data_IF_859019319444
#
_entry.id   IF_859019319444
#
_cell.length_a   1.000
_cell.length_b   1.000
_cell.length_c   1.000
_cell.angle_alpha   90.00
_cell.angle_beta   90.00
_cell.angle_gamma   90.00
#
_symmetry.space_group_name_H-M   'P 1'
#
loop_
_entity.id
_entity.type
_entity.pdbx_description
1 polymer ?
#
# COMPACT_ATOMS: atom_id res chain seq x y z
N UNK A 1 50.94 21.58 -53.92
CA UNK A 1 50.85 20.37 -53.49
C UNK A 1 49.32 19.68 -53.50
N UNK A 2 49.00 18.96 -54.58
CA UNK A 2 49.18 17.60 -54.74
C UNK A 2 48.45 16.69 -54.24
N UNK A 3 47.01 16.55 -54.64
CA UNK A 3 46.56 15.49 -56.00
C UNK A 3 46.73 14.05 -55.16
N UNK A 4 46.34 12.94 -55.74
CA UNK A 4 44.89 12.52 -56.86
C UNK A 4 44.39 11.56 -55.68
N UNK A 5 42.97 11.42 -56.24
CA UNK A 5 42.77 10.55 -57.38
C UNK A 5 41.59 9.36 -57.38
N UNK A 6 40.58 8.83 -58.12
CA UNK A 6 39.51 7.72 -57.88
C UNK A 6 39.31 6.62 -58.46
N UNK A 7 38.31 5.99 -58.56
CA UNK A 7 37.53 4.99 -59.08
C UNK A 7 37.67 4.06 -60.08
N UNK A 8 37.66 3.23 -60.81
CA UNK A 8 36.26 1.82 -60.50
C UNK A 8 36.04 0.88 -60.65
N UNK A 9 35.07 -0.18 -60.46
CA UNK A 9 34.32 -1.15 -61.61
C UNK A 9 33.58 -2.03 -60.83
N UNK A 10 32.62 -2.30 -61.80
CA UNK A 10 31.30 -2.66 -61.97
C UNK A 10 31.85 -4.71 -62.50
N UNK A 11 30.60 -5.47 -62.09
CA UNK A 11 30.60 -6.76 -62.97
C UNK A 11 29.54 -7.60 -62.49
N UNK A 12 28.64 -7.88 -63.38
CA UNK A 12 27.75 -8.68 -63.54
C UNK A 12 27.76 -9.81 -64.08
N UNK A 13 27.13 -10.90 -63.41
CA UNK A 13 26.84 -11.89 -64.16
C UNK A 13 25.05 -12.66 -63.62
N UNK A 14 24.52 -12.62 -64.54
CA UNK A 14 23.05 -13.63 -64.53
C UNK A 14 23.32 -15.15 -64.68
N UNK A 15 22.89 -16.32 -64.74
CA UNK A 15 21.83 -17.14 -65.29
C UNK A 15 21.40 -17.77 -64.66
N UNK A 16 19.63 -17.44 -64.68
CA UNK A 16 18.83 -18.38 -65.43
C UNK A 16 19.07 -20.25 -65.34
N UNK A 17 17.89 -20.65 -64.44
CA UNK A 17 17.25 -21.39 -64.68
C UNK A 17 16.99 -22.99 -65.40
N UNK A 18 16.26 -23.50 -64.91
CA UNK A 18 15.15 -24.08 -64.41
C UNK A 18 14.50 -25.69 -63.95
N UNK A 19 13.69 -26.21 -63.86
CA UNK A 19 13.44 -27.42 -63.77
C UNK A 19 13.38 -28.29 -62.86
N UNK A 20 12.53 -29.59 -62.30
CA UNK A 20 11.24 -30.05 -62.55
C UNK A 20 10.45 -31.29 -61.90
N UNK A 21 9.39 -31.39 -61.63
CA UNK A 21 8.62 -32.64 -61.24
C UNK A 21 8.28 -32.83 -59.86
N UNK A 22 7.05 -32.88 -59.59
CA UNK A 22 5.70 -33.85 -60.24
C UNK A 22 6.27 -34.93 -59.28
N UNK A 23 5.87 -35.37 -57.79
CA UNK A 23 4.16 -35.81 -58.17
C UNK A 23 4.10 -37.27 -57.74
N UNK A 24 2.54 -37.38 -56.94
CA UNK A 24 2.25 -38.05 -55.51
C UNK A 24 1.95 -39.35 -55.57
N UNK A 25 1.91 -40.51 -54.80
CA UNK A 25 1.06 -41.36 -54.65
C UNK A 25 0.73 -42.13 -53.32
N UNK A 26 -0.42 -42.30 -53.33
CA UNK A 26 -1.12 -43.20 -51.65
C UNK A 26 -0.65 -44.56 -52.11
N UNK A 27 -0.83 -45.28 -50.87
CA UNK A 27 -1.83 -46.98 -50.35
C UNK A 27 -1.77 -47.47 -49.35
N UNK A 28 -3.21 -48.14 -48.76
CA UNK A 28 -3.46 -48.49 -47.87
C UNK A 28 -2.66 -49.66 -47.05
N UNK A 29 -2.94 -49.78 -46.06
CA UNK A 29 -3.97 -51.27 -45.75
C UNK A 29 -3.80 -51.46 -44.71
N UNK A 30 -4.63 -51.88 -43.59
CA UNK A 30 -5.51 -52.44 -42.33
C UNK A 30 -5.49 -53.94 -41.65
N UNK A 31 -4.72 -54.06 -40.78
CA UNK A 31 -5.85 -54.95 -39.30
C UNK A 31 -5.58 -56.45 -39.82
N UNK A 32 -5.68 -57.31 -38.78
CA UNK A 32 -5.82 -57.67 -36.94
C UNK A 32 -5.11 -58.51 -36.17
N UNK A 33 -5.31 -58.53 -35.19
CA UNK A 33 -4.83 -59.64 -34.13
C UNK A 33 -4.87 -59.49 -33.06
N UNK A 34 -6.32 -60.39 -32.11
CA UNK A 34 -7.09 -60.25 -31.18
C UNK A 34 -6.08 -61.73 -30.47
N UNK A 35 -6.47 -61.45 -28.45
CA UNK A 35 -7.31 -62.53 -27.61
C UNK A 35 -6.26 -61.82 -26.08
N UNK A 36 -7.49 -61.25 -24.93
CA UNK A 36 -8.46 -62.04 -24.32
C UNK A 36 -7.98 -62.84 -23.05
N UNK A 37 -8.14 -61.63 -21.95
CA UNK A 37 -8.45 -62.08 -20.42
C UNK A 37 -8.61 -62.88 -19.81
N UNK A 38 -8.27 -63.50 -18.13
CA UNK A 38 -9.24 -62.48 -17.15
C UNK A 38 -8.13 -61.60 -16.13
N UNK A 39 -9.30 -61.66 -15.30
CA UNK A 39 -8.99 -60.74 -13.85
C UNK A 39 -9.44 -61.76 -12.94
N UNK A 40 -9.13 -61.84 -11.79
CA UNK A 40 -10.48 -60.91 -10.44
C UNK A 40 -9.47 -60.29 -9.34
N UNK A 41 -9.82 -59.41 -8.56
CA UNK A 41 -11.40 -59.03 -7.86
C UNK A 41 -11.43 -57.93 -7.29
N UNK A 42 -12.85 -57.71 -6.46
CA UNK A 42 -13.61 -56.99 -6.04
C UNK A 42 -13.26 -56.39 -4.26
N UNK A 43 -13.28 -55.09 -4.29
CA UNK A 43 -13.34 -54.88 -2.83
C UNK A 43 -14.22 -53.19 -3.25
N UNK A 44 -15.54 -53.65 -3.02
CA UNK A 44 -16.39 -52.43 -2.53
C UNK A 44 -16.52 -51.84 -1.42
N UNK A 45 -16.37 -50.59 -1.11
CA UNK A 45 -16.68 -50.18 0.06
C UNK A 45 -17.99 -48.71 -0.62
N UNK A 46 -18.83 -48.56 -0.56
CA UNK A 46 -19.82 -47.71 0.28
C UNK A 46 -19.67 -46.92 0.76
N UNK A 47 -19.72 -45.55 0.90
CA UNK A 47 -20.63 -44.81 1.85
C UNK A 47 -20.67 -43.54 0.99
N UNK A 48 -22.26 -43.06 1.03
CA UNK A 48 -22.79 -41.88 1.06
C UNK A 48 -22.39 -40.49 0.64
N UNK A 49 -23.43 -40.12 -0.68
CA UNK A 49 -23.83 -38.72 -0.48
C UNK A 49 -24.46 -38.11 0.35
N UNK A 50 -23.51 -37.07 1.35
CA UNK A 50 -24.84 -36.67 1.94
C UNK A 50 -24.78 -35.15 1.87
N UNK A 51 -26.00 -34.39 0.54
CA UNK A 51 -26.39 -33.33 0.75
C UNK A 51 -26.95 -32.49 2.06
N UNK A 52 -26.20 -31.43 2.42
CA UNK A 52 -27.25 -30.84 3.02
C UNK A 52 -27.02 -29.34 3.22
N UNK A 53 -28.50 -29.20 2.98
CA UNK A 53 -29.33 -27.62 2.54
C UNK A 53 -29.41 -27.24 3.95
N UNK A 54 -29.04 -26.49 4.82
CA UNK A 54 -29.52 -25.48 5.90
C UNK A 54 -28.50 -24.33 6.02
N UNK A 55 -29.08 -22.92 6.35
CA UNK A 55 -30.24 -22.40 6.62
C UNK A 55 -30.04 -20.95 7.21
N UNK A 56 -30.45 -19.81 6.85
CA UNK A 56 -30.18 -18.92 7.70
C UNK A 56 -30.16 -19.21 9.26
N UNK A 57 -29.13 -17.74 9.69
CA UNK A 57 -29.07 -17.73 11.11
C UNK A 57 -28.22 -16.70 11.75
N UNK A 58 -28.96 -15.68 11.79
CA UNK A 58 -28.29 -14.53 12.50
C UNK A 58 -28.09 -14.89 13.66
N UNK A 59 -27.07 -14.72 14.32
CA UNK A 59 -26.89 -14.82 15.87
C UNK A 59 -25.95 -13.63 16.14
N UNK A 60 -26.17 -12.76 16.54
CA UNK A 60 -25.30 -11.39 17.60
C UNK A 60 -24.69 -11.84 19.20
N UNK A 61 -23.44 -12.15 18.87
CA UNK A 61 -22.72 -12.21 20.21
C UNK A 61 -21.48 -11.38 20.04
N UNK A 62 -21.31 -9.99 21.25
CA UNK A 62 -21.93 -9.84 22.73
C UNK A 62 -20.20 -10.32 23.64
N UNK A 63 -19.53 -9.94 23.16
CA UNK A 63 -18.01 -10.14 23.78
C UNK A 63 -17.87 -9.20 24.45
N UNK A 64 -17.94 -9.05 25.89
CA UNK A 64 -17.45 -8.61 26.77
C UNK A 64 -15.77 -8.91 27.39
N UNK A 65 -14.74 -7.51 27.58
CA UNK A 65 -13.76 -8.59 27.96
C UNK A 65 -13.58 -6.78 28.98
N UNK A 66 -12.86 -7.51 30.07
CA UNK A 66 -12.42 -7.03 31.22
C UNK A 66 -12.10 -5.74 31.63
N UNK A 67 -11.75 -5.17 32.02
CA UNK A 67 -11.92 -4.59 32.47
C UNK A 67 -10.70 -4.79 33.92
N UNK A 68 -9.25 -4.35 34.01
CA UNK A 68 -8.83 -5.03 34.87
C UNK A 68 -7.80 -3.11 35.76
N UNK A 69 -8.46 -2.77 36.28
CA UNK A 69 -7.77 -1.35 37.48
C UNK A 69 -7.79 -1.62 38.57
N UNK A 70 -6.72 -1.56 39.13
CA UNK A 70 -6.16 -0.90 40.51
C UNK A 70 -4.83 -1.52 40.58
N UNK A 71 -3.82 -0.88 41.71
CA UNK A 71 -3.68 0.82 42.24
C UNK A 71 -2.23 1.00 42.07
N UNK A 72 -1.72 2.26 42.31
CA UNK A 72 -2.39 3.35 44.01
C UNK A 72 -1.77 2.91 44.93
N UNK A 73 -0.63 3.52 44.63
CA UNK A 73 0.71 3.98 46.30
C UNK A 73 0.74 5.40 45.89
N UNK A 74 -0.14 6.30 46.50
CA UNK A 74 0.72 8.09 47.14
C UNK A 74 0.61 7.72 48.40
N UNK A 75 1.97 8.12 49.02
CA UNK A 75 1.93 8.86 50.61
C UNK A 75 2.58 9.99 50.31
N UNK A 76 1.59 10.73 50.92
CA UNK A 76 1.60 12.40 51.69
C UNK A 76 2.03 11.90 53.33
N UNK A 77 3.31 13.30 53.38
CA UNK A 77 3.04 13.33 54.81
C UNK A 77 3.96 14.78 54.56
N UNK A 78 3.82 15.85 54.66
CA UNK A 78 3.92 17.16 55.98
C UNK A 78 5.27 17.27 56.57
N UNK A 79 5.53 18.12 57.32
CA UNK A 79 5.40 19.68 56.84
C UNK A 79 6.48 19.95 57.50
N UNK A 80 6.53 21.28 57.64
CA UNK A 80 6.97 22.61 58.75
C UNK A 80 6.55 24.36 57.94
N UNK A 81 6.26 24.81 59.38
CA UNK A 81 5.79 26.33 59.10
C UNK A 81 6.93 27.00 60.03
N UNK A 82 6.77 28.48 59.69
CA UNK A 82 7.44 29.54 60.62
C UNK A 82 8.62 30.35 60.37
N UNK A 83 8.22 31.70 59.86
CA UNK A 83 7.97 32.74 60.53
C UNK A 83 9.08 33.33 61.08
N UNK A 84 10.13 34.39 61.16
CA UNK A 84 10.60 35.86 60.92
C UNK A 84 11.08 36.42 62.13
N UNK A 85 11.87 37.75 62.06
CA UNK A 85 11.25 38.95 61.31
C UNK A 85 12.10 39.89 60.96
N UNK A 86 11.74 40.93 60.47
CA UNK A 86 12.74 42.42 60.79
C UNK A 86 14.13 43.04 60.72
N UNK A 87 14.61 44.11 60.19
CA UNK A 87 14.59 45.39 60.13
C UNK A 87 14.41 46.26 59.26
N UNK A 88 13.86 47.63 58.67
CA UNK A 88 13.59 48.82 58.81
C UNK A 88 14.38 49.40 58.07
N UNK A 89 13.71 50.29 58.08
CA UNK A 89 14.70 51.99 57.61
C UNK A 89 14.90 52.97 56.17
N UNK A 90 14.17 53.92 56.27
CA UNK A 90 14.08 55.02 55.52
C UNK A 90 13.35 55.90 54.14
N UNK A 91 12.67 56.61 54.97
CA UNK A 91 12.04 58.29 54.61
C UNK A 91 11.62 58.42 53.22
N UNK A 92 10.62 59.18 53.20
CA UNK A 92 9.68 60.31 52.60
C UNK A 92 10.91 61.12 51.63
N UNK A 93 9.25 61.59 50.37
CA UNK A 93 9.19 62.36 49.40
C UNK A 93 10.19 63.58 49.26
N UNK A 94 9.68 64.13 47.73
CA UNK A 94 8.76 64.03 46.71
C UNK A 94 9.34 65.21 45.31
N UNK A 95 9.02 64.62 44.01
CA UNK A 95 9.07 65.46 43.07
C UNK A 95 8.23 64.95 42.02
N UNK A 96 6.92 65.31 41.35
CA UNK A 96 6.39 65.84 39.74
C UNK A 96 7.15 64.66 38.86
N UNK A 97 6.18 64.36 38.09
CA UNK A 97 5.75 64.56 36.64
C UNK A 97 6.59 64.48 36.06
N UNK A 98 5.93 62.42 35.31
CA UNK A 98 6.53 62.35 33.99
C UNK A 98 5.61 61.19 33.71
N UNK A 99 4.67 61.75 32.03
CA UNK A 99 3.74 60.35 31.89
C UNK A 99 4.45 59.21 31.31
N UNK A 100 4.45 58.06 31.76
CA UNK A 100 4.99 57.11 31.07
C UNK A 100 4.00 56.90 30.25
N UNK A 101 4.57 57.25 28.83
CA UNK A 101 4.36 56.96 27.60
C UNK A 101 3.82 55.43 27.45
N UNK A 102 2.43 54.64 26.59
CA UNK A 102 2.09 53.71 26.64
C UNK A 102 3.24 52.70 26.08
N UNK A 103 3.35 51.83 26.57
CA UNK A 103 4.49 50.17 26.51
C UNK A 103 3.28 49.37 26.19
N UNK A 104 3.39 49.49 24.80
CA UNK A 104 2.24 48.12 23.96
C UNK A 104 2.58 46.71 25.15
N UNK A 105 1.71 46.77 26.21
CA UNK A 105 1.73 46.01 26.46
C UNK A 105 1.92 44.52 25.16
N UNK A 106 2.89 43.65 25.10
CA UNK A 106 2.55 42.87 23.99
C UNK A 106 1.67 41.81 24.50
N UNK A 107 0.46 42.11 23.95
CA UNK A 107 -0.40 40.95 24.37
C UNK A 107 0.25 39.56 23.91
N UNK A 108 0.65 38.69 24.57
CA UNK A 108 1.21 37.30 23.80
C UNK A 108 -0.29 37.04 23.76
N UNK A 109 -0.34 37.31 22.18
CA UNK A 109 -1.24 36.13 21.23
C UNK A 109 -0.79 34.98 21.69
N UNK A 110 -1.45 34.60 23.09
CA UNK A 110 -1.50 32.66 22.84
C UNK A 110 -2.04 32.48 21.56
N UNK A 111 -0.78 31.70 20.83
CA UNK A 111 -0.70 31.24 19.59
C UNK A 111 -1.60 30.20 20.00
N UNK A 112 -2.73 30.30 19.58
CA UNK A 112 -4.09 29.16 19.43
C UNK A 112 -2.84 28.44 18.69
N UNK A 113 -2.54 27.51 20.10
CA UNK A 113 -1.80 26.06 19.78
C UNK A 113 -2.59 25.24 19.27
N UNK A 114 -3.01 24.95 17.83
CA UNK A 114 -4.12 24.10 17.07
C UNK A 114 -3.05 22.59 16.99
N UNK A 115 -3.16 22.22 18.48
CA UNK A 115 -2.97 20.65 18.83
C UNK A 115 -2.97 19.57 17.52
N UNK A 116 -1.67 19.75 16.97
CA UNK A 116 -2.07 18.97 15.46
C UNK A 116 -1.54 17.52 15.56
N UNK A 117 -2.16 16.99 15.34
CA UNK A 117 -1.50 15.21 14.78
C UNK A 117 -0.83 15.34 12.97
N UNK A 118 0.67 14.74 13.49
CA UNK A 118 1.41 14.23 12.54
C UNK A 118 1.00 13.11 11.65
N UNK A 119 0.89 13.20 10.10
CA UNK A 119 0.78 11.22 9.57
C UNK A 119 2.10 11.45 9.29
N UNK A 120 2.32 10.06 9.32
CA UNK A 120 3.47 9.60 9.00
C UNK A 120 3.46 8.12 8.28
N UNK A 121 3.56 7.83 7.20
CA UNK A 121 3.71 6.55 6.24
C UNK A 121 5.11 6.15 5.49
N UNK A 122 4.85 5.07 5.49
CA UNK A 122 6.29 4.55 4.39
C UNK A 122 5.97 4.49 2.59
N UNK A 123 6.69 4.65 2.35
CA UNK A 123 6.86 4.76 0.32
C UNK A 123 5.52 3.76 -0.19
N UNK A 124 5.75 2.58 0.50
CA UNK A 124 4.85 1.17 0.22
C UNK A 124 3.50 1.48 0.28
N UNK A 125 2.90 2.84 0.44
CA UNK A 125 1.63 3.43 0.60
C UNK A 125 1.27 3.43 -1.02
N UNK A 126 2.16 3.82 -1.88
CA UNK A 126 2.27 4.65 -3.35
C UNK A 126 1.44 5.74 -3.29
N UNK A 127 1.49 6.29 -2.51
CA UNK A 127 0.67 7.78 -2.67
C UNK A 127 1.77 8.38 -3.16
N UNK A 128 1.04 9.40 -4.36
CA UNK A 128 1.86 10.64 -5.26
C UNK A 128 2.27 11.80 -4.20
N UNK A 129 3.62 12.16 -4.57
CA UNK A 129 4.32 12.74 -3.60
C UNK A 129 3.34 14.27 -3.64
N UNK A 130 3.03 14.99 -4.73
CA UNK A 130 1.93 16.12 -4.89
C UNK A 130 0.71 15.83 -3.46
N UNK A 131 -0.05 14.38 -3.33
CA UNK A 131 -1.10 14.47 -2.94
C UNK A 131 -0.76 14.56 -1.27
N UNK A 132 0.21 13.63 -1.04
CA UNK A 132 1.36 13.47 0.49
C UNK A 132 1.34 14.63 0.89
N UNK A 133 2.25 15.76 -0.02
CA UNK A 133 2.32 17.25 0.39
C UNK A 133 1.00 18.20 0.83
N UNK A 134 0.26 18.08 -0.06
CA UNK A 134 -1.49 18.75 -0.20
C UNK A 134 -1.99 18.45 1.11
N UNK A 135 -1.59 16.66 1.90
CA UNK A 135 -2.45 16.27 2.50
C UNK A 135 -1.69 15.98 3.89
N UNK A 136 -0.28 16.59 3.75
CA UNK A 136 0.69 16.94 4.90
C UNK A 136 0.84 15.63 5.61
N UNK A 137 1.02 14.61 4.88
CA UNK A 137 1.52 12.95 4.91
C UNK A 137 3.14 13.42 5.21
N UNK A 138 3.52 12.70 5.61
CA UNK A 138 5.16 12.58 5.55
C UNK A 138 5.25 11.16 5.05
N UNK A 139 6.36 11.10 4.43
CA UNK A 139 6.56 9.43 3.69
C UNK A 139 8.17 9.14 3.85
N UNK A 140 8.10 8.17 4.54
CA UNK A 140 9.72 7.41 4.86
C UNK A 140 9.91 6.60 3.47
N UNK A 141 11.34 6.66 3.06
CA UNK A 141 11.19 5.97 1.63
C UNK A 141 12.23 4.83 2.15
N UNK A 142 11.78 3.58 1.63
CA UNK A 142 12.40 2.54 1.49
C UNK A 142 13.36 2.31 0.69
N UNK A 143 14.20 1.39 0.33
CA UNK A 143 15.86 1.48 -0.55
C UNK A 143 15.00 0.38 -1.26
N UNK A 144 15.54 0.39 -2.49
CA UNK A 144 15.61 -0.35 -3.73
C UNK A 144 16.89 -0.75 -3.94
N UNK A 145 17.39 -1.98 -4.18
CA UNK A 145 18.53 -2.33 -4.08
C UNK A 145 18.48 -2.86 -5.90
N UNK A 146 18.82 -2.09 -6.46
CA UNK A 146 18.60 -2.73 -8.07
C UNK A 146 19.91 -2.40 -9.27
N UNK A 147 20.13 -3.35 -9.61
CA UNK A 147 21.76 -3.20 -10.35
C UNK A 147 22.77 -2.73 -10.04
N UNK A 148 23.31 -3.03 -8.97
CA UNK A 148 24.53 -2.94 -8.05
C UNK A 148 24.07 -1.36 -7.07
N UNK A 149 22.98 -0.62 -7.37
CA UNK A 149 22.69 0.50 -6.69
C UNK A 149 21.60 0.59 -5.90
N UNK A 150 21.73 1.27 -4.97
CA UNK A 150 20.74 1.54 -3.78
C UNK A 150 20.08 2.77 -3.82
N UNK A 151 18.73 3.01 -4.35
CA UNK A 151 18.13 3.70 -4.67
C UNK A 151 16.85 3.83 -3.30
N UNK A 152 16.38 5.13 -3.49
CA UNK A 152 15.24 5.36 -2.16
C UNK A 152 14.11 5.41 -3.30
N UNK A 153 13.12 4.31 -2.79
CA UNK A 153 12.01 4.68 -3.42
C UNK A 153 10.82 5.86 -3.54
N UNK A 154 10.98 6.05 -4.66
CA UNK A 154 9.77 8.14 -4.69
C UNK A 154 11.08 8.91 -4.57
N UNK A 155 11.88 8.98 -4.24
CA UNK A 155 12.94 9.61 -4.31
C UNK A 155 13.86 9.44 -5.69
N UNK A 156 14.63 8.56 -5.52
CA UNK A 156 15.82 8.19 -6.26
C UNK A 156 15.35 7.91 -7.97
N UNK A 157 14.49 7.03 -7.79
CA UNK A 157 13.62 5.99 -8.41
C UNK A 157 12.23 6.66 -8.51
N UNK A 158 11.49 6.47 -9.79
CA UNK A 158 10.39 6.51 -10.36
C UNK A 158 10.05 5.25 -10.50
N UNK A 159 8.61 4.86 -10.60
CA UNK A 159 7.82 3.90 -11.41
C UNK A 159 8.35 3.84 -12.69
N UNK A 160 8.20 4.77 -13.26
CA UNK A 160 7.94 4.82 -15.04
C UNK A 160 9.38 3.66 -15.30
N UNK A 161 10.37 4.82 -14.50
CA UNK A 161 12.09 4.60 -14.61
C UNK A 161 12.36 2.84 -14.51
N UNK A 162 11.78 2.81 -13.16
CA UNK A 162 12.13 1.22 -12.86
C UNK A 162 11.49 0.01 -13.71
N UNK A 163 10.27 0.89 -14.53
CA UNK A 163 9.50 -0.35 -14.99
C UNK A 163 10.19 -0.87 -16.43
N UNK A 164 10.52 0.68 -16.99
CA UNK A 164 11.27 0.58 -18.43
C UNK A 164 13.09 -0.14 -17.94
N UNK A 165 13.07 -0.17 -16.75
CA UNK A 165 14.99 -0.78 -16.48
C UNK A 165 14.24 -2.43 -16.63
N UNK A 166 13.35 -2.47 -15.80
CA UNK A 166 12.93 -3.90 -14.98
C UNK A 166 13.06 -5.02 -16.19
N UNK A 167 12.85 -4.99 -17.52
CA UNK A 167 12.85 -6.09 -18.79
C UNK A 167 14.23 -7.01 -19.12
N UNK A 168 15.06 -5.65 -18.72
CA UNK A 168 16.58 -6.00 -19.28
C UNK A 168 17.22 -5.75 -17.78
N UNK A 169 17.01 -5.67 -16.95
CA UNK A 169 17.94 -6.43 -15.67
C UNK A 169 18.56 -7.95 -15.50
N UNK A 170 19.65 -7.73 -15.13
CA UNK A 170 20.37 -8.46 -15.34
C UNK A 170 20.55 -9.52 -13.94
N UNK A 171 19.71 -8.53 -12.50
CA UNK A 171 19.90 -9.06 -11.51
C UNK A 171 18.11 -8.80 -10.93
N UNK A 172 17.72 -9.65 -10.18
CA UNK A 172 16.13 -9.10 -9.74
C UNK A 172 16.20 -8.36 -8.87
N UNK A 173 15.67 -7.49 -8.38
CA UNK A 173 15.53 -6.11 -7.40
C UNK A 173 15.51 -6.62 -6.10
N UNK A 174 16.26 -6.48 -5.30
CA UNK A 174 15.70 -6.79 -3.87
C UNK A 174 15.58 -5.37 -3.22
N UNK A 175 14.97 -5.36 -1.96
CA UNK A 175 14.79 -4.04 -0.90
C UNK A 175 14.77 -4.16 0.52
N UNK A 176 15.23 -3.17 1.04
CA UNK A 176 15.39 -3.24 2.96
C UNK A 176 14.40 -1.67 3.12
N UNK A 177 13.79 -2.37 4.43
CA UNK A 177 12.86 -1.27 5.17
C UNK A 177 14.11 -0.08 5.61
N UNK A 178 13.21 1.02 5.49
CA UNK A 178 14.04 1.94 6.16
C UNK A 178 14.86 1.70 7.87
N UNK A 179 15.87 2.45 8.40
CA UNK A 179 16.45 2.19 9.29
C UNK A 179 15.81 2.50 10.50
N UNK A 180 15.88 2.24 11.79
CA UNK A 180 15.35 2.87 12.96
C UNK A 180 15.08 4.47 12.93
N UNK A 181 16.93 4.69 12.72
CA UNK A 181 17.56 6.01 12.85
C UNK A 181 16.32 6.90 12.08
N UNK A 182 16.41 6.48 10.45
CA UNK A 182 15.47 7.70 9.86
C UNK A 182 14.19 7.69 10.23
N UNK A 183 13.24 6.72 11.13
CA UNK A 183 12.04 7.06 11.47
C UNK A 183 12.20 8.10 12.68
N UNK A 184 13.26 7.81 13.67
CA UNK A 184 13.54 8.62 14.57
C UNK A 184 13.56 10.26 14.51
N UNK A 185 14.94 10.37 13.13
CA UNK A 185 15.03 11.65 12.82
C UNK A 185 13.50 12.66 12.46
N UNK A 186 12.45 11.83 11.58
CA UNK A 186 11.05 12.28 11.01
C UNK A 186 10.32 12.58 12.18
N UNK A 187 10.48 11.59 12.98
CA UNK A 187 9.51 12.21 14.38
C UNK A 187 9.99 13.22 15.07
N UNK A 188 11.01 13.05 15.59
CA UNK A 188 11.77 14.58 15.75
C UNK A 188 11.13 15.79 15.70
N UNK A 189 11.56 15.91 14.48
CA UNK A 189 11.72 16.80 13.47
C UNK A 189 10.16 17.41 13.12
N UNK A 190 9.02 16.22 13.38
CA UNK A 190 7.55 16.55 13.67
C UNK A 190 7.14 16.73 15.06
N UNK A 191 7.35 16.14 15.97
CA UNK A 191 6.88 16.23 17.36
C UNK A 191 7.71 18.16 17.33
N UNK A 192 8.28 18.84 17.20
CA UNK A 192 8.62 19.88 17.09
C UNK A 192 7.86 21.16 17.12
N UNK A 193 6.77 20.70 16.08
CA UNK A 193 5.60 21.57 15.61
C UNK A 193 4.52 20.84 16.02
N UNK A 194 4.29 19.35 16.01
CA UNK A 194 3.32 19.10 16.21
C UNK A 194 2.94 18.06 17.91
N UNK A 195 1.48 18.07 18.16
CA UNK A 195 2.01 17.41 19.60
C UNK A 195 1.93 15.73 19.70
N UNK A 196 1.37 15.23 18.76
CA UNK A 196 1.55 13.59 18.11
C UNK A 196 1.76 13.32 17.14
N UNK A 197 1.96 11.84 16.90
CA UNK A 197 2.31 11.36 15.25
C UNK A 197 1.82 10.36 15.06
N UNK A 198 0.58 9.87 14.27
CA UNK A 198 0.23 8.91 13.70
C UNK A 198 1.24 8.32 13.02
N UNK A 199 1.45 7.05 12.68
CA UNK A 199 2.82 6.14 12.20
C UNK A 199 1.91 5.43 11.46
N UNK A 200 1.45 5.30 10.16
CA UNK A 200 0.83 4.11 9.72
C UNK A 200 1.35 3.48 8.47
N UNK A 201 1.79 1.90 8.96
CA UNK A 201 3.16 1.32 7.70
C UNK A 201 2.54 -0.24 7.30
N UNK A 202 2.98 -0.43 6.02
CA UNK A 202 2.81 -1.45 5.83
C UNK A 202 2.82 -2.54 6.47
N UNK A 203 2.01 -3.82 6.09
CA UNK A 203 2.19 -5.11 7.29
C UNK A 203 3.23 -5.60 7.76
N UNK A 204 3.38 -6.03 9.10
CA UNK A 204 4.43 -6.60 9.43
C UNK A 204 4.99 -8.13 9.20
N UNK A 205 3.95 -8.51 8.55
CA UNK A 205 4.39 -10.00 7.72
C UNK A 205 5.09 -9.79 6.39
N UNK A 206 4.78 -8.87 5.87
CA UNK A 206 5.21 -8.26 4.55
C UNK A 206 6.53 -7.68 4.48
N UNK A 207 7.21 -6.87 5.75
CA UNK A 207 8.20 -5.87 6.00
C UNK A 207 8.45 -5.86 7.23
N UNK A 208 9.85 -5.50 7.80
CA UNK A 208 10.27 -5.34 9.29
C UNK A 208 10.00 -3.73 9.28
N UNK A 209 9.27 -3.12 8.16
CA UNK A 209 9.16 -1.16 8.67
C UNK A 209 8.28 -1.05 9.66
N UNK A 210 7.32 -1.89 10.28
CA UNK A 210 6.33 -1.57 11.60
C UNK A 210 7.61 -1.62 12.41
N UNK A 211 8.23 -2.86 12.52
CA UNK A 211 9.34 -2.69 13.66
C UNK A 211 10.33 -1.83 13.83
N UNK A 212 10.90 -1.73 12.68
CA UNK A 212 11.47 -0.43 12.47
C UNK A 212 10.60 0.92 12.72
N UNK A 213 9.84 1.61 12.72
CA UNK A 213 8.79 2.38 12.92
C UNK A 213 8.96 2.61 14.47
N UNK A 214 8.52 1.49 15.17
CA UNK A 214 8.36 1.35 16.18
C UNK A 214 10.01 1.41 17.15
N UNK A 215 10.69 1.05 16.74
CA UNK A 215 12.04 1.54 17.39
C UNK A 215 12.74 2.96 17.00
N UNK A 216 12.24 3.43 15.73
CA UNK A 216 12.23 4.70 16.01
C UNK A 216 11.37 5.52 16.78
N UNK A 217 10.26 5.05 16.95
CA UNK A 217 9.76 5.74 18.22
C UNK A 217 9.88 5.75 19.64
N UNK A 218 10.56 5.05 20.15
CA UNK A 218 11.28 4.05 21.40
C UNK A 218 13.02 5.08 21.51
N UNK A 219 13.49 5.79 20.03
CA UNK A 219 14.58 6.39 20.04
C UNK A 219 14.03 8.26 20.28
N UNK A 220 12.68 8.22 20.76
CA UNK A 220 12.60 9.67 20.21
C UNK A 220 11.41 9.86 21.43
N UNK A 221 10.03 9.90 21.72
CA UNK A 221 9.45 9.71 22.41
C UNK A 221 8.09 9.42 22.06
N UNK A 222 8.30 7.66 22.69
CA UNK A 222 7.71 6.29 22.62
C UNK A 222 6.01 6.64 22.83
N UNK A 223 5.97 7.72 23.85
CA UNK A 223 4.30 8.48 25.04
C UNK A 223 3.39 8.94 23.51
N UNK A 224 4.32 10.38 22.37
CA UNK A 224 3.84 10.82 21.67
C UNK A 224 3.68 10.24 20.31
N UNK A 225 4.47 9.17 19.69
CA UNK A 225 4.56 7.99 19.04
C UNK A 225 3.65 7.29 18.65
N UNK A 226 2.53 7.40 17.87
CA UNK A 226 1.58 5.95 18.09
C UNK A 226 1.81 5.67 16.15
N UNK A 227 2.39 4.13 16.31
CA UNK A 227 2.71 3.15 15.37
C UNK A 227 1.41 2.57 15.47
N UNK A 228 1.15 2.15 13.98
CA UNK A 228 -0.25 1.20 13.70
C UNK A 228 0.57 0.51 12.52
N UNK A 229 0.26 -0.77 12.65
CA UNK A 229 0.25 -2.16 11.79
C UNK A 229 -0.76 -1.63 10.74
N UNK A 230 -1.01 -1.15 9.44
CA UNK A 230 -2.35 -1.33 8.79
C UNK A 230 -2.68 -2.84 8.44
N UNK A 231 -1.64 -4.12 8.58
CA UNK A 231 -2.10 -4.71 7.79
C UNK A 231 -1.85 -5.00 6.16
N UNK A 232 -1.75 -4.18 5.67
CA UNK A 232 -1.97 -3.82 4.24
C UNK A 232 -0.61 -3.34 3.81
N UNK A 233 -1.06 -3.06 1.77
CA UNK A 233 0.60 -2.54 1.54
C UNK A 233 -0.53 -1.85 -0.16
N UNK A 234 0.42 -0.86 -0.36
CA UNK A 234 0.21 -0.01 -1.56
C UNK A 234 -1.25 0.94 -1.97
N UNK A 235 -2.25 0.52 -2.55
CA UNK A 235 -3.67 1.41 -2.77
C UNK A 235 -4.09 1.42 -1.16
N UNK A 236 -4.52 0.46 -1.07
CA UNK A 236 -5.09 -0.14 0.29
C UNK A 236 -4.19 0.83 1.39
N UNK A 237 -2.94 0.70 1.96
CA UNK A 237 -2.23 1.34 2.76
C UNK A 237 -2.18 2.82 2.40
N UNK A 238 -2.71 3.40 1.10
CA UNK A 238 -2.56 4.63 1.37
C UNK A 238 -3.98 5.16 0.78
N UNK A 239 -5.07 4.73 0.88
CA UNK A 239 -6.52 4.83 1.42
C UNK A 239 -6.70 4.90 2.92
N UNK A 240 -5.86 3.96 3.87
CA UNK A 240 -6.52 4.10 5.41
C UNK A 240 -5.00 5.09 5.82
N UNK A 241 -4.22 5.68 4.73
CA UNK A 241 -3.17 6.71 5.50
C UNK A 241 -3.85 8.02 5.12
N UNK A 242 -4.61 8.19 3.87
CA UNK A 242 -5.56 8.89 3.44
C UNK A 242 -6.71 9.71 4.38
N UNK A 243 -6.95 8.06 5.43
CA UNK A 243 -8.20 8.69 6.44
C UNK A 243 -7.72 9.07 7.53
N UNK A 244 -6.50 8.95 7.89
CA UNK A 244 -5.77 9.35 9.07
C UNK A 244 -5.39 10.55 9.06
N UNK A 245 -4.53 11.20 7.64
CA UNK A 245 -4.55 12.51 7.64
C UNK A 245 -6.23 13.47 7.63
N UNK A 246 -7.20 12.94 6.76
CA UNK A 246 -8.75 13.25 6.79
C UNK A 246 -8.68 13.83 8.49
N UNK A 247 -8.95 12.77 9.51
CA UNK A 247 -9.00 13.01 10.60
C UNK A 247 -8.80 13.93 11.19
N UNK A 248 -7.11 13.62 11.29
CA UNK A 248 -6.29 14.78 11.55
C UNK A 248 -6.64 16.11 11.16
N UNK A 249 -6.77 16.25 9.85
CA UNK A 249 -7.38 17.85 9.37
C UNK A 249 -8.15 18.26 10.11
N UNK A 250 -9.16 16.88 10.89
CA UNK A 250 -10.24 17.88 11.13
C UNK A 250 -10.21 18.05 12.60
N UNK A 251 -8.74 17.78 13.22
CA UNK A 251 -8.47 18.12 14.94
C UNK A 251 -9.24 16.62 15.72
N UNK A 252 -9.38 15.60 15.17
CA UNK A 252 -9.31 14.33 16.17
C UNK A 252 -7.48 14.24 16.52
N UNK A 253 -7.96 13.88 17.95
CA UNK A 253 -6.72 13.24 18.84
C UNK A 253 -5.86 12.05 18.11
N UNK A 254 -4.75 11.94 18.66
CA UNK A 254 -3.80 10.70 17.76
C UNK A 254 -4.63 9.35 18.19
N UNK A 255 -5.04 9.03 19.51
CA UNK A 255 -6.18 7.80 20.13
C UNK A 255 -7.34 7.77 19.12
N UNK A 256 -7.94 9.06 18.83
CA UNK A 256 -9.08 9.08 17.96
C UNK A 256 -8.97 8.68 16.46
N UNK A 257 -7.53 9.17 15.78
CA UNK A 257 -7.06 8.40 14.85
C UNK A 257 -7.02 6.84 14.38
N UNK A 258 -6.22 6.84 15.73
CA UNK A 258 -5.68 5.14 15.87
C UNK A 258 -6.94 4.46 15.58
N UNK A 259 -7.73 4.50 16.78
CA UNK A 259 -9.32 3.79 16.84
C UNK A 259 -9.92 3.84 15.52
N UNK A 260 -10.23 4.96 15.24
CA UNK A 260 -10.74 5.43 14.16
C UNK A 260 -10.45 4.43 12.93
N UNK A 261 -9.08 4.47 12.43
CA UNK A 261 -8.71 3.73 11.65
C UNK A 261 -8.14 1.97 11.70
N UNK A 262 -8.02 1.83 13.40
CA UNK A 262 -7.56 0.35 13.19
C UNK A 262 -9.32 -0.26 13.38
N UNK A 263 -10.22 0.22 13.57
CA UNK A 263 -11.68 -0.53 12.95
C UNK A 263 -12.43 -0.27 11.63
N UNK A 264 -11.27 1.08 10.99
CA UNK A 264 -11.46 1.25 9.32
C UNK A 264 -10.67 -0.07 8.87
N UNK A 265 -9.42 -0.61 9.25
CA UNK A 265 -8.66 -1.46 8.42
C UNK A 265 -9.23 -2.19 7.97
N UNK A 266 -10.11 -2.88 8.95
CA UNK A 266 -10.95 -4.31 8.68
C UNK A 266 -11.94 -4.62 7.72
N UNK A 267 -12.48 -3.11 7.40
CA UNK A 267 -13.04 -2.79 6.14
C UNK A 267 -12.50 -2.33 4.41
N UNK A 268 -11.24 -2.20 5.01
CA UNK A 268 -10.54 -1.88 3.22
C UNK A 268 -9.89 -3.31 3.19
N UNK A 269 -10.56 -3.47 1.43
CA UNK A 269 -10.03 -4.66 0.70
C UNK A 269 -9.11 -4.39 -0.18
N UNK A 270 -8.51 -5.36 -0.45
CA UNK A 270 -7.33 -4.71 -1.45
C UNK A 270 -7.65 -6.29 -2.49
N UNK A 271 -8.24 -5.96 -3.51
CA UNK A 271 -8.48 -7.67 -4.82
C UNK A 271 -7.15 -7.33 -5.93
N UNK A 272 -6.29 -7.48 -6.57
CA UNK A 272 -5.69 -7.79 -7.25
C UNK A 272 -5.44 -8.68 -7.99
N UNK A 273 -4.52 -8.77 -9.43
CA UNK A 273 -4.17 -9.71 -10.53
C UNK A 273 -2.91 -9.97 -10.34
N UNK A 274 -2.27 -10.82 -11.01
CA UNK A 274 -0.71 -10.55 -11.39
C UNK A 274 -0.25 -11.34 -12.75
N UNK A 275 0.71 -10.79 -13.30
CA UNK A 275 0.55 -12.03 -14.80
C UNK A 275 1.22 -13.21 -14.12
N UNK A 276 2.43 -12.86 -13.69
CA UNK A 276 3.08 -14.15 -12.75
C UNK A 276 3.17 -13.65 -11.40
N UNK A 277 3.35 -15.23 -10.72
CA UNK A 277 3.68 -15.41 -8.75
C UNK A 277 5.30 -15.70 -9.01
N UNK A 278 5.59 -15.35 -9.91
CA UNK A 278 7.48 -15.80 -9.96
C UNK A 278 8.14 -14.70 -9.02
N UNK A 279 7.54 -12.92 -9.52
CA UNK A 279 8.20 -12.11 -8.90
C UNK A 279 7.71 -12.05 -7.23
N UNK A 280 6.85 -12.26 -6.12
CA UNK A 280 6.31 -12.35 -4.94
C UNK A 280 6.93 -13.83 -4.29
N UNK A 281 7.23 -15.10 -5.64
CA UNK A 281 7.83 -16.25 -4.82
C UNK A 281 9.51 -15.72 -4.85
N UNK A 282 10.15 -14.98 -5.73
CA UNK A 282 11.69 -14.63 -5.89
C UNK A 282 11.71 -13.53 -4.32
N UNK A 283 10.90 -12.71 -4.04
CA UNK A 283 10.70 -11.72 -3.31
C UNK A 283 10.24 -12.17 -1.72
N UNK A 284 10.05 -13.49 -1.81
CA UNK A 284 9.26 -13.82 -0.51
C UNK A 284 8.39 -13.50 0.02
N UNK A 285 7.80 -13.29 -0.84
CA UNK A 285 5.90 -12.14 0.00
C UNK A 285 4.61 -12.64 -1.02
N UNK A 286 4.87 -13.57 -1.25
CA UNK A 286 4.10 -14.57 -1.82
C UNK A 286 2.90 -14.91 -0.66
N UNK A 287 3.56 -15.35 0.13
CA UNK A 287 2.43 -15.32 1.62
C UNK A 287 1.58 -17.15 1.33
N UNK A 288 0.51 -16.88 1.59
CA UNK A 288 -0.54 -18.13 1.73
C UNK A 288 -0.71 -18.25 0.01
N UNK A 289 -0.47 -17.26 -0.94
CA UNK A 289 -0.53 -17.96 -2.34
C UNK A 289 0.94 -19.09 -2.79
N UNK A 290 1.85 -19.20 -1.89
CA UNK A 290 2.66 -20.18 -1.99
C UNK A 290 1.98 -22.15 -2.76
N UNK A 291 0.59 -21.72 -2.10
CA UNK A 291 -0.10 -23.12 -2.79
C UNK A 291 -0.37 -22.92 -4.26
N UNK A 292 -0.44 -21.84 -4.84
CA UNK A 292 -0.88 -21.81 -5.88
C UNK A 292 0.91 -22.29 -6.94
N UNK A 293 1.42 -22.56 -6.41
CA UNK A 293 2.38 -23.08 -7.09
C UNK A 293 2.61 -24.19 -7.12
N UNK A 294 3.03 -24.74 -8.65
CA UNK A 294 2.95 -26.55 -9.22
C UNK A 294 1.83 -26.64 -9.76
N UNK A 295 0.94 -25.95 -9.33
CA UNK A 295 -0.86 -26.59 -10.27
C UNK A 295 -0.77 -26.46 -11.92
N UNK A 296 -0.93 -27.51 -12.41
CA UNK A 296 -0.73 -27.71 -13.74
C UNK A 296 -0.98 -26.63 -14.90
N UNK A 297 -1.79 -26.02 -14.39
CA UNK A 297 -2.09 -25.15 -15.43
C UNK A 297 -2.41 -23.68 -15.25
N UNK A 298 -2.01 -23.08 -16.52
CA UNK A 298 -2.32 -21.00 -16.99
C UNK A 298 -3.37 -20.67 -16.06
N UNK A 299 -3.52 -20.86 -15.05
CA UNK A 299 -4.25 -20.11 -14.25
C UNK A 299 -3.86 -18.50 -13.88
N UNK A 300 -4.71 -17.50 -13.59
CA UNK A 300 -4.71 -16.03 -13.84
C UNK A 300 -4.95 -15.66 -12.19
N UNK A 301 -4.86 -15.75 -10.92
CA UNK A 301 -5.35 -15.60 -9.75
C UNK A 301 -5.95 -14.26 -9.01
N UNK A 302 -7.17 -14.50 -8.69
CA UNK A 302 -7.82 -13.21 -8.22
C UNK A 302 -6.79 -13.38 -6.79
N UNK A 303 -6.28 -12.60 -6.12
CA UNK A 303 -5.33 -12.26 -4.86
C UNK A 303 -6.09 -11.00 -4.08
N UNK A 304 -5.53 -10.99 -2.62
CA UNK A 304 -6.33 -10.57 -1.64
C UNK A 304 -5.18 -10.32 -0.53
N UNK A 305 -5.26 -9.18 -0.13
CA UNK A 305 -4.74 -8.84 0.75
C UNK A 305 -5.44 -9.86 2.14
N UNK A 306 -5.08 -9.91 3.25
CA UNK A 306 -5.92 -10.44 4.06
C UNK A 306 -5.17 -11.13 5.46
N UNK A 307 -4.98 -10.99 6.44
CA UNK A 307 -4.43 -10.73 7.84
C UNK A 307 -2.88 -10.43 7.62
N UNK A 308 -2.76 -9.63 6.33
CA UNK A 308 -1.40 -8.69 6.23
C UNK A 308 -0.76 -9.75 5.34
N UNK A 309 -1.46 -10.83 4.92
CA UNK A 309 -0.47 -11.99 3.87
C UNK A 309 -1.19 -11.43 2.65
N UNK A 310 -0.32 -11.81 1.66
CA UNK A 310 -0.93 -12.25 -0.12
C UNK A 310 -1.21 -13.31 0.14
N UNK A 311 -2.94 -13.42 -0.04
CA UNK A 311 -4.07 -14.55 0.13
C UNK A 311 -4.93 -14.51 -1.47
N UNK A 312 -4.63 -16.37 -2.01
CA UNK A 312 -5.43 -16.64 -2.78
C UNK A 312 -6.60 -16.47 -2.61
N UNK A 313 -7.65 -15.77 -3.14
CA UNK A 313 -8.93 -15.75 -3.23
C UNK A 313 -9.87 -16.68 -4.42
N UNK A 314 -9.41 -16.14 -5.44
CA UNK A 314 -9.93 -17.59 -7.21
C UNK A 314 -9.33 -17.39 -8.22
N UNK A 315 -8.92 -19.10 -8.68
CA UNK A 315 -8.88 -18.67 -9.37
C UNK A 315 -9.29 -18.87 -10.95
N UNK A 316 -8.70 -18.05 -12.02
CA UNK A 316 -9.46 -18.17 -13.14
C UNK A 316 -8.75 -18.15 -14.39
N UNK A 317 -9.16 -18.66 -15.94
CA UNK A 317 -8.44 -18.96 -16.98
C UNK A 317 -7.60 -17.89 -17.62
N UNK A 318 -7.96 -16.33 -17.20
CA UNK A 318 -7.65 -15.65 -18.23
C UNK A 318 -7.62 -13.83 -17.45
N UNK A 319 -6.48 -13.43 -17.80
CA UNK A 319 -6.09 -12.16 -17.27
C UNK A 319 -7.13 -11.72 -17.23
N UNK A 320 -8.18 -10.95 -18.37
CA UNK A 320 -9.22 -9.89 -18.67
C UNK A 320 -10.27 -10.97 -17.61
N UNK A 321 -10.45 -12.28 -17.35
CA UNK A 321 -11.90 -12.43 -16.82
C UNK A 321 -11.68 -12.21 -15.14
N UNK A 322 -9.77 -12.42 -14.70
CA UNK A 322 -9.26 -11.80 -13.52
C UNK A 322 -9.50 -10.14 -13.29
N UNK A 323 -9.56 -9.51 -13.53
CA UNK A 323 -9.60 -7.71 -13.78
C UNK A 323 -11.64 -7.92 -14.12
N UNK A 324 -12.06 -8.52 -14.51
CA UNK A 324 -13.60 -8.22 -14.11
C UNK A 324 -13.63 -8.62 -12.90
N UNK A 325 -13.25 -9.81 -12.55
CA UNK A 325 -13.31 -9.76 -10.69
C UNK A 325 -13.15 -9.22 -10.08
N UNK A 326 -11.74 -8.76 -10.14
CA UNK A 326 -11.50 -7.84 -9.32
C UNK A 326 -12.77 -6.47 -9.46
N UNK A 327 -13.33 -6.05 -10.25
CA UNK A 327 -14.04 -5.10 -10.38
C UNK A 327 -15.43 -5.73 -9.50
N UNK A 328 -15.73 -6.65 -9.70
CA UNK A 328 -17.22 -7.22 -9.29
C UNK A 328 -17.10 -7.62 -7.90
N UNK A 329 -15.65 -7.70 -7.10
CA UNK A 329 -15.71 -7.90 -6.13
C UNK A 329 -15.51 -6.94 -5.67
N UNK A 330 -14.97 -5.41 -6.08
CA UNK A 330 -15.35 -4.41 -5.28
C UNK A 330 -16.31 -3.63 -5.59
N UNK A 331 -17.44 -3.99 -6.02
CA UNK A 331 -18.44 -3.63 -6.26
C UNK A 331 -19.23 -4.04 -4.88
N UNK A 332 -19.13 -5.37 -4.86
CA UNK A 332 -19.46 -5.77 -3.80
C UNK A 332 -19.16 -5.29 -2.10
N UNK A 333 -18.30 -4.59 -2.16
CA UNK A 333 -17.89 -3.90 -1.10
C UNK A 333 -19.13 -2.56 -0.89
N UNK A 334 -19.86 -2.25 -1.79
CA UNK A 334 -20.77 -1.04 -2.17
C UNK A 334 -21.75 -1.55 -1.31
N UNK A 335 -21.95 -0.66 -0.07
CA UNK A 335 -23.27 -0.26 1.01
C UNK A 335 -24.32 0.25 0.07
N UNK A 336 -24.58 0.61 -0.85
CA UNK A 336 -25.24 1.59 -1.79
C UNK A 336 -25.19 3.26 -1.30
N UNK A 337 -23.75 3.68 -0.89
CA UNK A 337 -22.89 4.86 -0.83
C UNK A 337 -22.06 4.90 -1.28
N UNK A 338 -21.59 4.25 -2.26
CA UNK A 338 -20.59 4.61 -3.02
C UNK A 338 -19.03 4.31 -2.33
N UNK A 339 -18.11 3.84 -2.84
CA UNK A 339 -17.20 3.39 -2.55
C UNK A 339 -15.60 4.58 -2.67
N UNK A 340 -14.33 4.53 -1.97
CA UNK A 340 -13.24 4.91 -1.91
C UNK A 340 -12.60 4.22 -2.90
N UNK A 341 -11.59 4.27 -4.06
CA UNK A 341 -11.01 3.40 -4.72
C UNK A 341 -9.36 4.09 -4.91
N UNK A 342 -8.94 3.24 -4.74
CA UNK A 342 -7.72 3.78 -5.28
C UNK A 342 -6.81 2.44 -6.37
N UNK A 343 -7.17 2.48 -7.58
CA UNK A 343 -6.98 1.60 -8.86
C UNK A 343 -5.09 1.47 -9.22
N UNK A 344 -4.85 0.46 -8.67
CA UNK A 344 -2.98 0.53 -8.47
C UNK A 344 -2.72 -0.27 -9.60
N UNK A 345 -1.39 -0.34 -10.43
CA UNK A 345 -0.71 -0.97 -11.52
C UNK A 345 0.54 -0.80 -11.78
N UNK A 346 1.54 -2.30 -12.08
CA UNK A 346 2.34 -2.10 -12.35
C UNK A 346 2.61 -2.25 -13.86
N UNK A 347 3.48 -0.89 -14.62
CA UNK A 347 3.57 -1.03 -15.71
C UNK A 347 2.07 -1.55 -16.97
N UNK A 348 0.62 -1.31 -16.32
CA UNK A 348 -0.15 -1.97 -17.08
C UNK A 348 -1.53 -0.76 -16.85
N UNK A 349 -1.11 0.29 -17.14
CA UNK A 349 -1.72 1.76 -17.08
C UNK A 349 -3.40 1.27 -17.62
N UNK A 350 -3.73 1.12 -19.25
CA UNK A 350 -4.46 0.62 -20.45
C UNK A 350 -5.67 -0.17 -18.86
N UNK A 351 -4.66 -1.42 -18.92
CA UNK A 351 -6.09 -2.12 -18.06
C UNK A 351 -6.58 -1.45 -16.79
N UNK A 352 -5.64 -0.71 -15.68
CA UNK A 352 -5.98 0.20 -14.83
C UNK A 352 -7.53 1.07 -14.96
N UNK A 353 -7.07 2.02 -16.18
CA UNK A 353 -8.02 2.82 -16.84
C UNK A 353 -9.26 2.10 -16.99
N UNK A 354 -9.06 0.98 -18.11
CA UNK A 354 -10.60 0.28 -18.11
C UNK A 354 -10.98 -0.31 -16.30
N UNK A 355 -10.19 -0.53 -15.39
CA UNK A 355 -11.11 -1.17 -13.97
C UNK A 355 -11.75 0.41 -13.37
N UNK A 356 -10.80 1.80 -13.71
CA UNK A 356 -11.29 2.49 -13.56
C UNK A 356 -12.49 2.93 -13.99
N UNK A 357 -12.71 2.57 -15.08
CA UNK A 357 -13.60 3.20 -15.98
C UNK A 357 -15.24 2.32 -15.56
N UNK A 358 -15.20 1.00 -15.21
CA UNK A 358 -15.78 0.35 -14.65
C UNK A 358 -16.11 0.47 -13.19
N UNK A 359 -15.50 1.10 -12.46
CA UNK A 359 -15.69 1.40 -10.68
C UNK A 359 -16.35 3.26 -11.04
N UNK A 360 -15.95 4.04 -11.60
CA UNK A 360 -16.32 5.03 -11.78
C UNK A 360 -18.02 5.37 -11.53
N UNK A 361 -18.86 4.38 -11.56
CA UNK A 361 -20.53 5.01 -11.47
C UNK A 361 -20.61 4.33 -9.72
N UNK A 362 -20.18 4.25 -9.17
CA UNK A 362 -19.89 3.51 -7.78
C UNK A 362 -18.98 4.14 -6.75
N UNK A 363 -17.71 5.01 -7.68
CA UNK A 363 -16.86 5.84 -6.98
C UNK A 363 -17.23 7.20 -6.27
N UNK A 364 -17.27 7.17 -5.13
CA UNK A 364 -17.45 8.64 -3.85
C UNK A 364 -15.53 9.01 -4.55
N UNK A 365 -14.67 8.71 -4.50
CA UNK A 365 -13.14 8.87 -4.37
C UNK A 365 -12.50 7.61 -5.53
N UNK A 366 -11.97 8.32 -6.44
CA UNK A 366 -11.25 7.77 -7.53
C UNK A 366 -9.87 7.97 -8.08
N UNK A 367 -8.69 7.23 -7.66
CA UNK A 367 -7.45 7.52 -8.54
C UNK A 367 -6.51 6.44 -8.98
N UNK A 368 -6.12 6.13 -10.02
CA UNK A 368 -5.48 5.60 -10.35
C UNK A 368 -4.07 5.84 -10.06
N UNK A 369 -3.13 4.51 -9.97
CA UNK A 369 -2.03 5.07 -9.48
C UNK A 369 -0.74 3.70 -9.62
N UNK A 370 0.22 4.26 -10.40
CA UNK A 370 1.78 3.36 -10.59
C UNK A 370 2.21 2.99 -8.84
N UNK A 371 2.32 1.64 -8.80
CA UNK A 371 2.92 0.49 -8.09
C UNK A 371 4.61 1.27 -8.19
N UNK A 372 4.85 1.68 -6.76
CA UNK A 372 6.31 2.30 -6.44
C UNK A 372 6.60 0.73 -6.83
N UNK A 373 8.79 1.32 -7.34
CA UNK A 373 9.66 0.62 -7.12
C UNK A 373 10.21 -0.73 -5.83
N UNK A 374 9.49 -0.23 -4.95
CA UNK A 374 9.84 -1.76 -3.68
C UNK A 374 8.66 -2.33 -3.92
N UNK A 375 7.47 -2.33 -4.28
CA UNK A 375 6.19 -3.01 -4.19
C UNK A 375 6.20 -3.79 -5.63
N UNK A 376 6.77 -2.94 -6.49
CA UNK A 376 6.76 -3.71 -7.75
C UNK A 376 8.08 -4.64 -8.03
N UNK A 377 8.79 -4.44 -7.36
CA UNK A 377 10.57 -5.14 -7.15
C UNK A 377 10.02 -7.23 -6.10
N UNK A 378 8.35 -6.68 -5.46
CA UNK A 378 8.12 -7.75 -4.95
C UNK A 378 6.43 -8.53 -6.53
N UNK A 379 6.03 -7.26 -6.86
CA UNK A 379 4.66 -7.97 -7.24
C UNK A 379 4.84 -8.47 -8.81
N UNK A 380 5.97 -7.44 -9.26
CA UNK A 380 6.47 -7.86 -10.55
C UNK A 380 5.70 -6.75 -11.87
N UNK A 381 5.77 -6.62 -13.17
CA UNK A 381 4.90 -5.76 -13.99
C UNK A 381 3.93 -6.52 -14.33
N UNK A 382 2.80 -5.88 -14.83
CA UNK A 382 1.50 -6.63 -14.98
C UNK A 382 0.14 -6.73 -14.55
N UNK A 383 0.73 -6.21 -12.91
CA UNK A 383 0.19 -6.27 -11.68
C UNK A 383 -1.14 -5.10 -12.22
N UNK A 384 -2.64 -5.38 -11.82
CA UNK A 384 -3.47 -4.69 -11.67
C UNK A 384 -4.45 -5.03 -10.60
N UNK A 385 -5.16 -4.12 -9.75
CA UNK A 385 -5.63 -4.11 -8.60
C UNK A 385 -6.62 -2.97 -7.53
N UNK A 386 -7.11 -3.46 -6.99
CA UNK A 386 -7.88 -1.98 -6.64
C UNK A 386 -7.32 -2.30 -4.63
N UNK A 387 -7.21 -0.87 -4.53
CA UNK A 387 -7.95 -0.71 -3.09
C UNK A 387 -9.12 -0.29 -2.56
N UNK A 388 -9.95 -0.43 -1.90
CA UNK A 388 -11.07 -0.16 -1.80
C UNK A 388 -11.63 -0.14 -0.25
N UNK A 389 -12.72 0.92 0.26
CA UNK A 389 -13.79 0.35 1.17
C UNK A 389 -14.65 1.44 1.20
N UNK A 390 -15.76 1.20 1.68
CA UNK A 390 -17.24 1.60 1.65
C UNK A 390 -17.08 2.99 1.86
N UNK A 391 -17.49 4.34 1.10
CA UNK A 391 -17.52 5.81 1.11
C UNK A 391 -17.94 6.39 2.74
N UNK A 392 -19.30 5.66 3.20
CA UNK A 392 -20.21 5.91 4.17
C UNK A 392 -18.88 5.85 5.59
N UNK A 393 -18.14 5.01 5.41
CA UNK A 393 -17.06 5.35 6.71
C UNK A 393 -16.43 6.45 6.37
N UNK A 394 -15.64 6.98 5.49
CA UNK A 394 -15.15 7.97 5.47
C UNK A 394 -15.00 8.48 4.11
N UNK A 395 -15.51 9.23 3.35
CA UNK A 395 -15.78 10.29 2.24
C UNK A 395 -13.87 10.94 1.89
N UNK A 396 -13.27 10.61 1.13
CA UNK A 396 -12.53 11.70 1.04
C UNK A 396 -12.46 12.64 -0.44
N UNK A 397 -13.54 12.35 -1.02
CA UNK A 397 -13.68 13.63 -1.93
C UNK A 397 -12.61 13.82 -3.28
N UNK A 398 -11.73 12.53 -3.44
CA UNK A 398 -10.81 12.84 -4.79
C UNK A 398 -11.45 12.03 -5.99
N UNK A 399 -11.42 13.03 -6.74
CA UNK A 399 -12.07 12.26 -7.95
C UNK A 399 -10.92 12.41 -8.94
N UNK A 400 -10.48 11.30 -10.16
CA UNK A 400 -9.69 11.69 -11.10
C UNK A 400 -10.01 12.85 -12.05
N UNK A 401 -9.21 13.73 -12.52
CA UNK A 401 -9.09 14.96 -13.54
C UNK A 401 -10.09 14.47 -15.16
N UNK A 402 -9.80 12.91 -14.86
CA UNK A 402 -10.83 12.41 -16.36
C UNK A 402 -12.40 12.91 -16.68
N UNK A 403 -12.90 12.73 -14.85
CA UNK A 403 -13.94 13.55 -14.46
C UNK A 403 -14.56 15.03 -15.54
N UNK A 404 -13.24 15.71 -14.64
CA UNK A 404 -13.45 17.51 -15.30
C UNK A 404 -13.45 17.55 -16.68
N UNK A 405 -12.73 16.93 -17.37
CA UNK A 405 -12.78 16.52 -18.95
C UNK A 405 -13.96 16.66 -19.70
N UNK A 406 -14.52 15.35 -19.13
CA UNK A 406 -16.21 15.18 -19.42
C UNK A 406 -17.14 15.43 -18.98
N UNK A 407 -17.09 16.91 -18.36
CA UNK A 407 -18.23 17.92 -18.10
C UNK A 407 -17.75 19.61 -18.33
N UNK A 408 -16.48 19.61 -18.98
CA UNK A 408 -16.38 20.82 -19.67
C UNK A 408 -16.51 20.91 -20.85
#
# INVERSE_FOLDING_TARGET
MHVHGPWPHSGLHQDRRPNSDRGPDRHRRRVPGRRQHPAPGRARTRIDHCCVHLGRGVARHGGRFWLLRRGGLRNRDRGHRAVGPQTAGGAFLPSQGASPRDRPTARRTSSVNNRSVAIVTDSTSDLPSQLARTRSITIVPLTLHFEGLSLLDGVDIRPSEFYRKLPNATTHPTTSQPAPGQFAEKYSELLANHDEVVSVHISEKLSGTYASAVQGAELTDAKRVHVVDSQLVSMSLGLLTLAASELAAKGASADAVVERISAMRDQVQTYFSVATLEFLRRGGRIGRASALLGSVLQVKPVLCIRDGLVTPLERVRTFDRALNRVIDLAREVDRGKGLCVVVGHADAEEDAERVARELEPVAETLMIQPLGPVVGAHAGPGVVGVGCYPADLLPLGIKTAASARARA
#
